data_IF_207851115641
#
_entry.id   IF_207851115641
#
_cell.length_a   1.000
_cell.length_b   1.000
_cell.length_c   1.000
_cell.angle_alpha   90.00
_cell.angle_beta   90.00
_cell.angle_gamma   90.00
#
_symmetry.space_group_name_H-M   'P 1'
#
loop_
_entity.id
_entity.type
_entity.pdbx_description
1 polymer ?
#
# COMPACT_ATOMS: atom_id res chain seq x y z
N UNK A 1 -21.14 -40.92 -47.94
CA UNK A 1 -22.27 -39.86 -47.56
C UNK A 1 -21.58 -38.89 -46.48
N UNK A 2 -21.56 -37.90 -47.29
CA UNK A 2 -21.18 -36.47 -46.42
C UNK A 2 -21.98 -36.22 -45.30
N UNK A 3 -21.71 -35.95 -44.03
CA UNK A 3 -22.97 -34.86 -43.26
C UNK A 3 -22.26 -33.57 -42.71
N UNK A 4 -22.50 -32.50 -43.71
CA UNK A 4 -22.63 -31.18 -42.93
C UNK A 4 -23.40 -31.52 -41.75
N UNK A 5 -23.44 -30.43 -41.08
CA UNK A 5 -24.29 -29.79 -39.79
C UNK A 5 -23.89 -28.95 -38.75
N UNK A 6 -23.88 -28.12 -39.19
CA UNK A 6 -22.92 -27.44 -37.96
C UNK A 6 -24.50 -26.86 -36.89
N UNK A 7 -23.73 -26.51 -35.44
CA UNK A 7 -24.67 -25.47 -34.68
C UNK A 7 -23.62 -24.99 -34.04
N UNK A 8 -23.73 -23.28 -34.31
CA UNK A 8 -22.99 -22.72 -33.62
C UNK A 8 -23.73 -22.26 -32.01
N UNK A 9 -24.06 -22.27 -31.12
CA UNK A 9 -24.26 -21.40 -29.56
C UNK A 9 -23.59 -21.40 -28.62
N UNK A 10 -22.77 -20.35 -28.71
CA UNK A 10 -23.42 -18.79 -27.77
C UNK A 10 -22.85 -19.01 -26.33
N UNK A 11 -21.70 -18.33 -26.01
CA UNK A 11 -22.09 -17.32 -24.60
C UNK A 11 -21.09 -16.40 -24.80
N UNK A 12 -21.04 -15.21 -25.32
CA UNK A 12 -20.81 -14.24 -25.21
C UNK A 12 -20.71 -13.61 -23.70
N UNK A 13 -20.81 -13.63 -22.78
CA UNK A 13 -21.14 -12.81 -21.20
C UNK A 13 -20.12 -11.26 -21.47
N UNK A 14 -20.59 -10.69 -21.97
CA UNK A 14 -20.68 -9.14 -21.64
C UNK A 14 -21.11 -9.20 -20.29
N UNK A 15 -19.89 -7.95 -19.27
CA UNK A 15 -20.22 -8.04 -17.99
C UNK A 15 -19.56 -6.77 -17.63
N UNK A 16 -19.59 -5.54 -18.43
CA UNK A 16 -18.72 -4.19 -18.30
C UNK A 16 -19.44 -3.87 -16.70
N UNK A 17 -18.89 -3.30 -16.07
CA UNK A 17 -18.95 -2.72 -14.66
C UNK A 17 -18.32 -1.63 -14.81
N UNK A 18 -19.36 -0.23 -14.48
CA UNK A 18 -19.10 0.78 -14.91
C UNK A 18 -18.77 1.63 -13.78
N UNK A 19 -17.77 2.59 -14.56
CA UNK A 19 -17.80 4.07 -13.48
C UNK A 19 -18.58 4.51 -12.24
N UNK A 20 -17.85 4.88 -11.72
CA UNK A 20 -18.25 6.12 -10.70
C UNK A 20 -19.01 6.03 -9.41
N UNK A 21 -18.84 5.96 -8.23
CA UNK A 21 -19.45 6.52 -6.95
C UNK A 21 -18.31 7.16 -6.02
N UNK A 22 -18.60 8.75 -6.33
CA UNK A 22 -18.78 9.87 -5.00
C UNK A 22 -17.46 9.67 -4.21
N UNK A 23 -16.55 10.61 -4.34
CA UNK A 23 -16.02 11.52 -2.75
C UNK A 23 -17.23 11.78 -1.94
N UNK A 24 -17.04 11.25 -0.79
CA UNK A 24 -17.53 12.10 0.23
C UNK A 24 -17.01 11.78 1.70
N UNK A 25 -16.73 12.37 2.27
CA UNK A 25 -16.18 12.28 3.31
C UNK A 25 -17.04 12.49 4.65
N UNK A 26 -16.99 11.54 6.44
CA UNK A 26 -17.24 11.69 7.52
C UNK A 26 -16.54 12.67 8.56
N UNK A 27 -16.58 13.67 8.54
CA UNK A 27 -17.29 14.53 9.80
C UNK A 27 -15.86 14.39 10.87
N UNK A 28 -16.42 16.29 11.66
CA UNK A 28 -15.29 16.65 12.87
C UNK A 28 -16.16 15.76 14.03
N UNK A 29 -15.45 14.66 14.71
CA UNK A 29 -15.73 14.52 16.34
C UNK A 29 -15.07 15.75 17.08
N UNK A 30 -15.94 16.77 17.36
CA UNK A 30 -14.98 17.74 18.44
C UNK A 30 -15.02 16.82 19.85
N UNK A 31 -14.18 16.60 20.35
CA UNK A 31 -13.83 16.56 21.51
C UNK A 31 -13.00 17.50 22.92
N UNK A 32 -13.97 17.94 23.28
CA UNK A 32 -13.39 19.04 24.00
C UNK A 32 -13.03 18.23 25.30
N UNK A 33 -11.90 18.40 26.25
CA UNK A 33 -11.89 18.30 27.36
C UNK A 33 -10.54 18.93 27.83
N UNK A 34 -10.63 19.85 28.42
CA UNK A 34 -10.90 20.73 29.73
C UNK A 34 -10.04 20.40 30.99
N UNK A 35 -9.31 20.18 31.45
CA UNK A 35 -8.41 19.43 32.91
C UNK A 35 -7.18 20.41 33.23
N UNK A 36 -7.81 21.14 34.36
CA UNK A 36 -7.34 22.17 34.90
C UNK A 36 -6.17 21.44 35.68
N UNK A 37 -5.06 22.05 36.41
CA UNK A 37 -4.00 21.70 37.28
C UNK A 37 -4.24 22.58 38.26
N UNK A 38 -4.56 22.01 39.70
CA UNK A 38 -4.51 23.16 41.00
C UNK A 38 -3.65 24.21 41.69
N UNK A 39 -4.18 24.56 42.38
CA UNK A 39 -3.49 26.26 42.66
C UNK A 39 -3.56 26.01 44.32
N UNK A 40 -2.77 26.38 45.05
CA UNK A 40 -2.93 26.52 46.34
C UNK A 40 -1.66 26.51 47.11
N UNK A 41 -0.76 27.29 48.26
CA UNK A 41 -1.44 28.37 48.25
C UNK A 41 -0.04 29.25 49.29
N UNK A 42 -0.17 30.40 49.18
CA UNK A 42 0.48 31.44 49.91
C UNK A 42 2.05 31.29 50.81
N UNK A 43 2.45 32.40 51.58
CA UNK A 43 2.02 34.28 50.96
C UNK A 43 3.74 34.93 50.58
N UNK A 44 3.88 36.40 50.68
CA UNK A 44 4.22 37.12 50.73
C UNK A 44 4.43 37.70 50.97
N UNK A 45 3.82 39.62 51.67
CA UNK A 45 3.76 40.39 51.58
C UNK A 45 5.18 41.36 51.25
N UNK A 46 4.87 42.33 49.95
CA UNK A 46 6.01 43.04 49.85
C UNK A 46 5.45 44.34 49.58
N UNK A 47 5.32 45.59 50.89
CA UNK A 47 4.80 47.07 50.66
C UNK A 47 6.29 47.32 49.91
N UNK A 48 5.76 48.33 48.85
CA UNK A 48 6.29 48.72 47.99
C UNK A 48 5.84 49.86 46.87
N UNK A 49 6.26 50.88 46.43
CA UNK A 49 4.95 51.99 46.31
C UNK A 49 4.27 52.04 45.07
N UNK A 50 3.29 52.55 45.58
CA UNK A 50 2.41 52.85 44.33
C UNK A 50 3.18 53.75 43.48
N UNK A 51 3.93 53.57 42.49
CA UNK A 51 4.50 54.22 41.59
C UNK A 51 3.20 55.21 40.67
N UNK A 52 3.33 56.11 40.81
CA UNK A 52 2.56 57.12 40.26
C UNK A 52 3.15 56.73 38.44
N UNK A 53 2.67 56.58 37.57
CA UNK A 53 2.65 56.25 36.57
C UNK A 53 1.82 57.86 36.03
N UNK A 54 2.63 58.81 35.61
CA UNK A 54 2.46 59.58 35.56
C UNK A 54 2.23 59.41 33.55
N UNK A 55 1.01 59.16 33.48
CA UNK A 55 0.78 59.27 31.94
C UNK A 55 1.05 60.54 31.32
N UNK A 56 1.83 60.09 30.77
CA UNK A 56 2.44 61.71 29.87
C UNK A 56 1.59 60.99 28.58
N UNK A 57 0.58 61.99 27.92
CA UNK A 57 0.48 61.75 26.79
C UNK A 57 1.15 61.62 26.06
N UNK A 58 1.12 60.61 25.42
CA UNK A 58 2.21 60.73 24.07
C UNK A 58 1.56 61.18 23.22
N UNK A 59 2.94 62.36 22.75
CA UNK A 59 2.87 63.45 21.75
C UNK A 59 1.80 62.60 20.24
N UNK A 60 1.38 63.46 19.58
CA UNK A 60 1.11 62.81 18.28
C UNK A 60 1.71 62.18 17.27
N UNK A 61 3.23 62.46 17.44
CA UNK A 61 4.28 62.11 16.69
C UNK A 61 4.62 60.29 17.41
N UNK A 62 4.76 60.72 18.72
CA UNK A 62 4.93 59.53 19.28
C UNK A 62 4.21 58.45 19.25
N UNK A 63 2.86 58.39 18.97
CA UNK A 63 1.37 57.66 18.52
C UNK A 63 1.84 57.46 16.70
N UNK A 64 2.07 58.11 16.24
CA UNK A 64 2.48 57.85 14.42
C UNK A 64 3.53 56.71 14.83
N UNK A 65 5.13 57.19 15.51
CA UNK A 65 5.85 56.31 15.77
C UNK A 65 5.81 54.47 15.96
N UNK A 66 4.39 54.89 16.92
CA UNK A 66 4.05 53.46 17.24
C UNK A 66 3.23 52.81 16.45
N UNK A 67 2.30 53.47 15.98
CA UNK A 67 1.66 52.96 14.82
C UNK A 67 2.45 52.27 13.33
N UNK A 68 3.41 53.13 12.91
CA UNK A 68 4.06 52.64 12.04
C UNK A 68 5.36 51.20 12.34
N UNK A 69 5.40 51.44 13.33
CA UNK A 69 6.18 50.31 14.04
C UNK A 69 5.66 49.21 14.32
N UNK A 70 4.26 48.88 15.46
CA UNK A 70 3.53 48.01 14.92
C UNK A 70 3.31 47.60 13.33
N UNK A 71 2.70 48.45 12.39
CA UNK A 71 2.36 48.21 11.33
C UNK A 71 3.51 47.01 9.80
N UNK A 72 4.94 47.80 10.48
CA UNK A 72 6.33 47.20 9.91
C UNK A 72 6.38 45.30 10.93
N UNK A 73 6.05 45.45 11.87
CA UNK A 73 5.82 44.21 12.40
C UNK A 73 4.66 43.20 12.14
N UNK A 74 3.61 43.92 12.02
CA UNK A 74 2.49 42.91 11.43
C UNK A 74 2.64 42.45 9.94
N UNK A 75 3.92 43.51 9.24
CA UNK A 75 4.05 43.12 7.71
C UNK A 75 4.73 41.93 7.72
N UNK A 76 6.07 42.38 8.33
CA UNK A 76 7.66 40.96 9.15
C UNK A 76 6.42 39.65 9.42
N UNK A 77 5.97 39.45 10.49
CA UNK A 77 4.85 38.63 10.51
C UNK A 77 4.54 37.77 9.60
N UNK A 78 3.16 38.56 8.98
CA UNK A 78 2.77 38.07 7.51
C UNK A 78 3.77 37.46 6.56
N UNK A 79 5.23 38.20 6.36
CA UNK A 79 5.81 37.41 5.40
C UNK A 79 6.67 36.24 5.93
N UNK A 80 7.29 36.62 7.18
CA UNK A 80 7.63 34.91 7.87
C UNK A 80 6.59 33.65 7.77
N UNK A 81 5.21 34.31 8.18
CA UNK A 81 4.03 33.06 7.87
C UNK A 81 3.90 32.73 6.67
N UNK A 82 4.06 33.62 5.42
CA UNK A 82 4.13 33.28 4.12
C UNK A 82 5.01 32.35 3.94
N UNK A 83 6.38 32.79 4.38
CA UNK A 83 7.36 31.89 4.10
C UNK A 83 7.29 30.26 4.70
N UNK A 84 7.08 30.26 5.56
CA UNK A 84 6.71 29.27 6.35
C UNK A 84 5.67 28.24 5.77
N UNK A 85 4.33 28.49 5.49
CA UNK A 85 3.52 28.07 4.61
C UNK A 85 4.09 27.25 3.52
N UNK A 86 5.14 28.49 2.68
CA UNK A 86 5.49 27.99 1.44
C UNK A 86 6.70 26.87 1.40
N UNK A 87 7.16 26.58 2.76
CA UNK A 87 7.91 25.46 2.76
C UNK A 87 7.40 23.86 3.37
N UNK A 88 6.04 23.97 3.95
CA UNK A 88 5.35 23.07 4.28
C UNK A 88 4.96 22.38 3.19
N UNK A 89 4.34 23.40 2.08
CA UNK A 89 3.49 23.00 0.79
C UNK A 89 4.75 21.95 -0.11
N UNK A 90 6.44 22.64 0.13
CA UNK A 90 6.71 22.16 -0.92
C UNK A 90 6.80 20.92 -0.55
N UNK A 91 7.22 20.58 1.11
CA UNK A 91 7.65 19.07 1.44
C UNK A 91 6.32 18.36 1.76
N UNK A 92 5.16 18.71 1.48
CA UNK A 92 3.67 18.22 1.21
C UNK A 92 3.85 17.62 -0.41
N UNK A 93 4.59 18.71 -1.41
CA UNK A 93 4.63 17.89 -2.74
C UNK A 93 5.58 16.86 -2.96
N UNK A 94 6.99 17.16 -2.33
CA UNK A 94 7.92 16.04 -2.20
C UNK A 94 7.16 14.53 -2.06
N UNK A 95 6.69 14.71 -0.66
CA UNK A 95 5.56 13.84 -0.19
C UNK A 95 4.61 13.16 -1.22
N UNK A 96 4.44 13.55 -1.87
CA UNK A 96 3.42 13.40 -2.57
C UNK A 96 3.90 12.23 -4.08
N UNK A 97 4.74 13.14 -4.42
CA UNK A 97 5.85 12.79 -5.36
C UNK A 97 6.63 11.16 -4.88
N UNK A 98 7.07 11.57 -3.87
CA UNK A 98 7.30 9.96 -3.18
C UNK A 98 6.67 8.63 -3.02
N UNK A 99 5.31 8.88 -3.04
CA UNK A 99 4.08 8.31 -2.72
C UNK A 99 3.98 8.10 -4.10
N UNK A 100 3.81 8.20 -4.95
CA UNK A 100 3.33 8.08 -6.46
C UNK A 100 4.23 7.49 -7.01
N UNK A 101 5.88 7.95 -6.63
CA UNK A 101 6.57 6.95 -7.19
C UNK A 101 6.67 5.08 -6.34
N UNK A 102 6.53 5.28 -5.27
CA UNK A 102 6.32 3.46 -4.17
C UNK A 102 5.10 3.09 -4.33
N UNK A 103 3.91 4.01 -5.28
CA UNK A 103 2.92 2.81 -5.57
C UNK A 103 2.92 2.54 -6.94
N UNK A 104 3.73 3.30 -7.97
CA UNK A 104 4.39 2.64 -9.62
C UNK A 104 5.10 2.02 -9.19
N UNK A 105 6.01 1.79 -8.08
CA UNK A 105 6.83 0.31 -7.86
C UNK A 105 6.60 -1.00 -7.16
N UNK A 106 5.38 -0.32 -5.98
CA UNK A 106 4.51 -1.64 -5.72
C UNK A 106 3.58 -1.99 -7.26
N UNK A 107 3.25 -1.58 -7.91
CA UNK A 107 2.23 -2.19 -9.11
C UNK A 107 3.18 -2.99 -10.18
N UNK A 108 3.95 -2.09 -10.35
CA UNK A 108 5.06 -3.03 -11.54
C UNK A 108 5.89 -4.42 -10.49
N UNK A 109 6.22 -3.99 -9.22
CA UNK A 109 6.06 -5.57 -8.17
C UNK A 109 5.14 -6.88 -8.73
N UNK A 110 3.70 -6.15 -8.36
CA UNK A 110 2.64 -7.21 -8.61
C UNK A 110 2.40 -7.27 -9.36
N UNK A 111 2.86 -7.10 -10.58
CA UNK A 111 3.02 -7.73 -11.81
C UNK A 111 3.83 -8.57 -12.35
N UNK A 112 4.84 -8.01 -11.43
CA UNK A 112 5.92 -9.08 -12.05
C UNK A 112 5.94 -10.57 -10.95
N UNK A 113 5.21 -10.55 -9.45
CA UNK A 113 4.87 -11.62 -8.55
C UNK A 113 3.95 -12.20 -9.40
N UNK A 114 2.94 -11.82 -10.07
CA UNK A 114 1.99 -12.62 -10.69
C UNK A 114 2.58 -13.06 -12.03
N UNK A 115 3.36 -12.95 -12.44
CA UNK A 115 3.82 -13.74 -13.57
C UNK A 115 4.73 -14.45 -13.29
N UNK A 116 5.11 -14.30 -12.20
CA UNK A 116 6.28 -15.64 -10.94
C UNK A 116 5.01 -16.48 -10.84
N UNK A 117 4.72 -16.26 -10.15
CA UNK A 117 3.00 -17.24 -9.65
C UNK A 117 3.18 -18.02 -10.55
N UNK A 118 2.68 -17.25 -11.90
CA UNK A 118 1.85 -17.93 -13.15
C UNK A 118 2.84 -19.03 -13.77
N UNK A 119 4.12 -18.50 -13.73
CA UNK A 119 5.57 -19.21 -13.90
C UNK A 119 5.19 -20.52 -13.26
N UNK A 120 5.64 -20.23 -11.79
CA UNK A 120 5.43 -21.10 -10.91
C UNK A 120 4.37 -22.20 -10.52
N UNK A 121 2.77 -21.98 -11.38
CA UNK A 121 1.79 -22.81 -11.57
C UNK A 121 2.21 -23.88 -12.62
N UNK A 122 2.51 -23.36 -13.66
CA UNK A 122 2.94 -24.87 -14.61
C UNK A 122 4.09 -25.09 -14.34
N UNK A 123 5.33 -24.59 -14.35
CA UNK A 123 6.31 -25.84 -13.52
C UNK A 123 5.97 -26.99 -12.63
N UNK A 124 4.72 -26.73 -11.35
CA UNK A 124 4.38 -27.42 -10.92
C UNK A 124 3.56 -28.68 -11.31
N UNK A 125 2.67 -28.15 -12.13
CA UNK A 125 2.50 -29.22 -13.56
C UNK A 125 2.81 -29.75 -14.10
N UNK A 126 3.31 -29.19 -14.78
CA UNK A 126 4.92 -30.12 -15.37
C UNK A 126 5.59 -31.15 -14.55
N UNK A 127 5.81 -30.98 -13.71
CA UNK A 127 7.03 -31.47 -12.49
C UNK A 127 5.84 -33.14 -12.55
N UNK A 128 4.92 -32.23 -11.90
CA UNK A 128 3.65 -33.45 -11.62
C UNK A 128 3.26 -34.49 -12.81
N UNK A 129 2.98 -34.01 -14.08
CA UNK A 129 3.27 -34.79 -15.11
C UNK A 129 4.22 -35.99 -15.32
N UNK A 130 5.95 -35.06 -15.26
CA UNK A 130 7.01 -36.25 -15.39
C UNK A 130 7.15 -37.02 -14.38
N UNK A 131 6.67 -36.70 -12.96
CA UNK A 131 6.48 -37.73 -12.21
C UNK A 131 5.38 -38.89 -12.37
N UNK A 132 4.62 -38.63 -12.60
CA UNK A 132 3.15 -39.95 -13.10
C UNK A 132 4.25 -40.90 -14.28
N UNK A 133 4.73 -40.12 -15.36
CA UNK A 133 4.97 -40.46 -16.30
C UNK A 133 6.26 -41.39 -15.77
N UNK A 134 7.14 -40.99 -15.36
CA UNK A 134 8.49 -41.78 -14.45
C UNK A 134 7.76 -43.31 -14.03
N UNK A 135 6.55 -42.65 -12.85
CA UNK A 135 6.12 -44.11 -12.59
C UNK A 135 5.69 -44.98 -13.39
N UNK A 136 4.58 -44.83 -14.27
CA UNK A 136 4.22 -45.48 -15.75
C UNK A 136 5.15 -45.88 -16.30
N UNK A 137 6.59 -44.96 -16.51
CA UNK A 137 7.75 -46.08 -16.93
C UNK A 137 8.43 -46.96 -16.14
N UNK A 138 8.49 -46.75 -14.80
CA UNK A 138 9.17 -47.95 -14.22
C UNK A 138 8.46 -49.13 -14.17
N UNK A 139 6.80 -49.01 -13.79
CA UNK A 139 6.36 -50.11 -13.50
C UNK A 139 5.76 -51.21 -15.25
N UNK A 140 6.20 -50.53 -16.44
CA UNK A 140 6.25 -51.01 -17.60
C UNK A 140 7.27 -51.31 -17.93
N UNK A 141 8.49 -51.28 -16.94
CA UNK A 141 9.53 -51.47 -16.82
C UNK A 141 9.98 -52.93 -16.27
N UNK A 142 9.25 -53.05 -14.68
CA UNK A 142 9.12 -53.98 -14.13
C UNK A 142 7.87 -55.05 -14.36
N UNK A 143 7.02 -54.32 -15.19
CA UNK A 143 6.04 -55.55 -15.61
C UNK A 143 7.10 -56.47 -17.16
N UNK A 144 7.71 -55.49 -18.41
CA UNK A 144 8.62 -56.17 -19.12
C UNK A 144 10.02 -57.28 -18.48
N UNK A 145 10.54 -56.89 -17.38
CA UNK A 145 11.53 -57.47 -16.68
C UNK A 145 10.82 -58.65 -15.97
N UNK A 146 9.64 -59.16 -15.69
CA UNK A 146 8.77 -59.92 -15.20
C UNK A 146 8.22 -60.90 -16.00
N UNK A 147 7.39 -60.36 -17.01
CA UNK A 147 7.07 -61.33 -18.76
C UNK A 147 8.45 -62.14 -19.08
N UNK A 148 9.61 -61.05 -19.11
CA UNK A 148 10.86 -61.51 -19.54
C UNK A 148 11.20 -62.66 -18.88
N UNK A 149 11.39 -62.80 -17.45
CA UNK A 149 11.90 -63.90 -16.68
C UNK A 149 10.92 -65.25 -16.53
N UNK A 150 9.54 -64.65 -16.34
CA UNK A 150 8.81 -65.72 -17.03
C UNK A 150 9.24 -66.66 -18.29
N UNK A 151 9.06 -65.75 -19.32
CA UNK A 151 9.26 -66.31 -20.83
C UNK A 151 10.74 -67.45 -20.72
N UNK A 152 11.62 -66.55 -20.05
CA UNK A 152 13.03 -67.46 -19.95
C UNK A 152 12.74 -68.68 -19.18
N UNK A 153 11.81 -68.60 -17.82
CA UNK A 153 11.44 -69.97 -16.72
C UNK A 153 10.46 -70.90 -17.56
N UNK A 154 9.78 -70.38 -18.50
CA UNK A 154 9.12 -71.36 -19.33
C UNK A 154 9.78 -72.12 -20.75
N UNK A 155 10.88 -71.18 -21.43
CA UNK A 155 11.59 -72.15 -22.33
C UNK A 155 12.52 -72.85 -21.82
N UNK A 156 13.28 -72.77 -20.64
CA UNK A 156 14.08 -73.38 -19.83
C UNK A 156 13.39 -74.69 -19.11
N UNK A 157 12.45 -74.74 -18.85
CA UNK A 157 11.27 -75.70 -17.89
C UNK A 157 10.88 -76.54 -18.70
N UNK A 158 10.49 -76.45 -20.27
CA UNK A 158 9.64 -77.47 -21.22
C UNK A 158 10.34 -78.37 -22.11
N UNK A 159 12.25 -78.39 -21.95
CA UNK A 159 12.50 -79.66 -22.63
C UNK A 159 12.95 -80.81 -21.67
N UNK A 160 12.36 -81.24 -20.52
CA UNK A 160 12.80 -82.40 -19.53
C UNK A 160 10.99 -83.20 -19.37
N UNK A 161 11.13 -84.08 -20.77
CA UNK A 161 9.70 -85.11 -20.80
C UNK A 161 10.37 -85.61 -21.64
N UNK A 162 10.17 -87.31 -21.22
CA UNK A 162 11.11 -88.17 -21.82
C UNK A 162 10.57 -88.67 -23.34
#
# INVERSE_FOLDING_TARGET
MQLEGGVARRRLLLGAIAAGIAVMPPQSARAQNSTRPDQAPVPLSGTGPASDSSIVPLTPEQLEQEATAKLLQEEEERRKARKRKKGRIRELEEIRAELAEKELVLLEKEKELLEKEQTVMVLREELEIEKKLRSLLTKEKEKAEEEASLAMGLCTGGSMLP
#
